data_IF_358460341705
#
_entry.id   IF_358460341705
#
_cell.length_a   1.000
_cell.length_b   1.000
_cell.length_c   1.000
_cell.angle_alpha   90.00
_cell.angle_beta   90.00
_cell.angle_gamma   90.00
#
_symmetry.space_group_name_H-M   'P 1'
#
loop_
_entity.id
_entity.type
_entity.pdbx_description
1 polymer ?
#
# COMPACT_ATOMS: atom_id res chain seq x y z
N UNK A 1 -23.86 45.20 -37.95
CA UNK A 1 -23.24 44.21 -36.90
C UNK A 1 -22.31 43.89 -36.32
N UNK A 2 -21.56 43.82 -35.28
CA UNK A 2 -20.24 43.39 -35.11
C UNK A 2 -20.41 42.20 -34.57
N UNK A 3 -19.82 41.34 -35.01
CA UNK A 3 -19.42 39.82 -35.11
C UNK A 3 -18.76 39.90 -33.65
N UNK A 4 -19.20 38.50 -32.94
CA UNK A 4 -18.47 38.18 -31.66
C UNK A 4 -18.28 39.25 -30.70
N UNK A 5 -19.62 39.79 -30.34
CA UNK A 5 -19.63 40.78 -29.65
C UNK A 5 -20.57 40.78 -28.57
N UNK A 6 -20.07 41.01 -27.40
CA UNK A 6 -20.97 40.97 -25.81
C UNK A 6 -22.17 42.35 -25.71
N UNK A 7 -23.21 42.12 -26.03
CA UNK A 7 -23.82 43.66 -25.42
C UNK A 7 -24.95 43.53 -23.98
N UNK A 8 -24.76 44.83 -23.69
CA UNK A 8 -25.50 44.63 -22.49
C UNK A 8 -27.23 45.21 -22.65
N UNK A 9 -28.07 44.41 -22.51
CA UNK A 9 -29.45 45.34 -22.63
C UNK A 9 -30.61 44.85 -21.89
N UNK A 10 -31.80 45.34 -21.18
CA UNK A 10 -32.38 44.81 -20.33
C UNK A 10 -32.11 44.06 -19.27
N UNK A 11 -30.51 44.57 -18.52
CA UNK A 11 -30.25 44.08 -17.16
C UNK A 11 -29.65 42.42 -17.66
N UNK A 12 -28.70 42.61 -18.70
CA UNK A 12 -28.78 41.10 -19.23
C UNK A 12 -27.58 41.02 -20.05
N UNK A 13 -26.81 40.41 -19.93
CA UNK A 13 -25.90 39.90 -21.28
C UNK A 13 -26.09 39.40 -22.02
N UNK A 14 -25.97 39.74 -23.74
CA UNK A 14 -26.38 39.07 -24.76
C UNK A 14 -25.01 38.83 -25.38
N UNK A 15 -25.48 37.80 -26.41
CA UNK A 15 -24.02 37.71 -27.67
C UNK A 15 -24.50 37.37 -28.78
N UNK A 16 -23.84 38.12 -29.49
CA UNK A 16 -23.37 38.28 -31.20
C UNK A 16 -22.22 36.82 -31.80
N UNK A 17 -22.91 36.35 -32.16
CA UNK A 17 -21.83 34.88 -32.76
C UNK A 17 -20.85 35.82 -34.14
N UNK A 18 -20.19 35.04 -34.61
CA UNK A 18 -19.26 35.35 -35.82
C UNK A 18 -20.37 36.08 -37.51
N UNK A 19 -21.53 34.63 -36.90
CA UNK A 19 -22.83 35.17 -38.13
C UNK A 19 -23.64 36.25 -38.00
N UNK A 20 -23.32 36.84 -36.51
CA UNK A 20 -24.22 38.42 -36.59
C UNK A 20 -25.72 37.75 -35.47
N UNK A 21 -25.64 36.55 -35.77
CA UNK A 21 -27.00 36.11 -34.98
C UNK A 21 -26.83 36.07 -33.33
N UNK A 22 -27.50 36.47 -32.69
CA UNK A 22 -27.76 36.35 -31.05
C UNK A 22 -27.81 34.86 -30.78
N UNK A 23 -27.02 34.54 -30.04
CA UNK A 23 -26.52 33.24 -29.11
C UNK A 23 -28.17 32.89 -28.49
N UNK A 24 -28.65 31.81 -28.52
CA UNK A 24 -29.65 31.12 -28.01
C UNK A 24 -30.25 30.11 -27.60
N UNK A 25 -30.22 29.36 -26.40
CA UNK A 25 -30.20 28.20 -26.03
C UNK A 25 -29.30 27.08 -26.52
N UNK A 26 -27.97 27.88 -26.43
CA UNK A 26 -26.92 27.27 -27.01
C UNK A 26 -25.22 27.58 -25.90
N UNK A 27 -24.52 26.95 -25.54
CA UNK A 27 -23.17 27.33 -25.16
C UNK A 27 -22.27 28.01 -26.08
N UNK A 28 -21.63 29.17 -25.69
CA UNK A 28 -20.67 29.79 -26.41
C UNK A 28 -19.56 29.91 -25.79
N UNK A 29 -18.37 29.85 -26.31
CA UNK A 29 -16.91 29.85 -25.95
C UNK A 29 -16.39 31.94 -26.11
N UNK A 30 -16.04 32.03 -24.94
CA UNK A 30 -15.38 33.20 -25.31
C UNK A 30 -13.99 33.71 -24.97
N UNK A 31 -13.49 33.90 -26.29
CA UNK A 31 -11.41 33.27 -26.57
C UNK A 31 -11.08 34.14 -25.44
N UNK A 32 -11.28 35.97 -25.44
CA UNK A 32 -11.36 37.21 -24.76
C UNK A 32 -11.13 36.26 -23.20
N UNK A 33 -12.17 36.02 -22.55
CA UNK A 33 -12.17 35.69 -21.35
C UNK A 33 -12.05 34.38 -20.89
N UNK A 34 -11.70 33.55 -22.10
CA UNK A 34 -10.98 31.49 -21.51
C UNK A 34 -12.32 31.29 -20.88
N UNK A 35 -13.48 31.45 -21.64
CA UNK A 35 -14.42 30.86 -20.48
C UNK A 35 -15.74 30.33 -21.21
N UNK A 36 -16.83 29.38 -20.84
CA UNK A 36 -17.87 29.18 -21.65
C UNK A 36 -18.88 29.90 -21.19
N UNK A 37 -19.89 30.00 -21.79
CA UNK A 37 -21.34 30.88 -20.95
C UNK A 37 -22.69 30.38 -21.35
N UNK A 38 -23.44 29.91 -21.32
CA UNK A 38 -25.10 29.81 -21.78
C UNK A 38 -26.31 30.90 -22.02
N UNK A 39 -26.43 30.91 -23.46
CA UNK A 39 -27.56 31.82 -23.33
C UNK A 39 -29.19 30.88 -23.28
N UNK A 40 -29.78 31.55 -23.27
CA UNK A 40 -31.16 30.88 -22.84
C UNK A 40 -32.35 31.19 -23.69
N UNK A 41 -33.40 30.83 -23.95
CA UNK A 41 -34.44 31.36 -24.53
C UNK A 41 -34.37 32.99 -24.79
N UNK A 42 -34.60 33.62 -25.86
CA UNK A 42 -34.38 34.89 -25.87
C UNK A 42 -32.95 35.48 -25.58
N UNK A 43 -32.35 34.65 -25.86
CA UNK A 43 -30.60 35.21 -25.61
C UNK A 43 -30.26 35.70 -24.13
N UNK A 44 -30.94 35.36 -23.48
CA UNK A 44 -30.10 35.87 -22.06
C UNK A 44 -29.26 35.14 -21.74
N UNK A 45 -28.30 35.83 -21.12
CA UNK A 45 -26.91 34.92 -20.46
C UNK A 45 -27.41 34.39 -19.03
N UNK A 46 -26.99 33.28 -18.80
CA UNK A 46 -27.61 32.37 -17.77
C UNK A 46 -26.57 32.69 -16.59
N UNK A 47 -26.68 33.12 -15.41
CA UNK A 47 -25.83 34.04 -14.42
C UNK A 47 -25.96 33.16 -13.23
N UNK A 48 -25.69 32.43 -11.97
CA UNK A 48 -26.02 31.99 -10.88
C UNK A 48 -27.10 31.27 -10.62
N UNK A 49 -27.23 29.92 -11.90
CA UNK A 49 -28.27 28.99 -11.96
C UNK A 49 -27.69 27.73 -12.41
N UNK A 50 -28.47 26.91 -12.59
CA UNK A 50 -28.47 25.38 -13.05
C UNK A 50 -28.65 25.31 -14.54
N UNK A 51 -27.94 24.64 -15.32
CA UNK A 51 -28.28 24.54 -16.58
C UNK A 51 -28.08 22.92 -16.58
N UNK A 52 -29.47 22.18 -17.16
CA UNK A 52 -29.32 20.72 -17.44
C UNK A 52 -28.96 20.81 -19.28
N UNK A 53 -27.91 20.05 -19.25
CA UNK A 53 -27.59 19.91 -21.20
C UNK A 53 -27.21 18.51 -21.24
N UNK A 54 -26.82 17.87 -22.06
CA UNK A 54 -25.84 16.89 -21.97
C UNK A 54 -25.70 15.57 -20.87
N UNK A 55 -26.95 15.43 -20.49
CA UNK A 55 -27.27 14.59 -19.24
C UNK A 55 -26.48 14.90 -18.05
N UNK A 56 -25.70 16.11 -17.95
CA UNK A 56 -25.20 16.45 -16.92
C UNK A 56 -25.91 18.26 -16.05
N UNK A 57 -25.79 18.39 -15.67
CA UNK A 57 -25.60 19.63 -14.54
C UNK A 57 -24.91 20.22 -14.93
N UNK A 58 -24.52 21.95 -15.19
CA UNK A 58 -24.08 22.72 -15.40
C UNK A 58 -24.34 23.83 -14.31
N UNK A 59 -23.14 24.72 -13.50
CA UNK A 59 -23.58 26.17 -13.13
C UNK A 59 -22.47 27.28 -13.62
N UNK A 60 -23.77 28.11 -13.69
CA UNK A 60 -23.33 29.54 -14.12
C UNK A 60 -22.81 30.58 -13.16
N UNK A 61 -21.73 30.49 -13.36
CA UNK A 61 -21.44 31.70 -12.16
C UNK A 61 -22.06 33.06 -11.86
N UNK A 62 -21.59 33.89 -10.95
CA UNK A 62 -22.88 35.43 -10.78
C UNK A 62 -22.28 36.25 -12.29
N UNK A 63 -21.03 36.20 -12.67
CA UNK A 63 -20.77 36.54 -14.27
C UNK A 63 -20.73 35.73 -15.33
N UNK A 64 -21.57 35.29 -15.01
CA UNK A 64 -21.91 33.69 -16.49
C UNK A 64 -20.96 33.04 -16.93
N UNK A 65 -19.47 32.66 -16.14
CA UNK A 65 -19.39 31.84 -16.38
C UNK A 65 -19.48 30.57 -16.18
N UNK A 66 -19.22 29.80 -16.98
CA UNK A 66 -19.22 28.31 -16.63
C UNK A 66 -18.34 27.84 -15.68
N UNK A 67 -18.90 26.76 -14.62
CA UNK A 67 -18.15 26.46 -13.15
C UNK A 67 -17.01 25.16 -14.24
N UNK A 68 -15.87 25.05 -13.77
CA UNK A 68 -14.84 24.44 -14.44
C UNK A 68 -14.11 24.09 -13.10
N UNK A 69 -13.46 22.87 -12.69
CA UNK A 69 -12.39 22.06 -11.69
C UNK A 69 -12.57 22.79 -10.59
N UNK A 70 -13.56 23.21 -9.93
CA UNK A 70 -13.69 24.06 -8.60
C UNK A 70 -15.45 23.86 -8.05
N UNK A 71 -15.10 24.03 -6.58
CA UNK A 71 -16.36 23.21 -5.93
C UNK A 71 -17.26 25.13 -6.11
N UNK A 72 -18.66 24.52 -5.88
CA UNK A 72 -19.03 25.68 -6.04
C UNK A 72 -20.45 25.51 -4.51
N UNK A 73 -20.72 26.31 -3.74
CA UNK A 73 -21.40 26.14 -2.42
C UNK A 73 -23.21 26.97 -3.16
N UNK A 74 -24.18 26.21 -3.50
CA UNK A 74 -25.59 26.71 -3.51
C UNK A 74 -26.27 26.99 -2.07
N UNK A 75 -26.20 28.14 -1.96
CA UNK A 75 -26.73 28.88 -0.86
C UNK A 75 -28.35 28.53 -0.45
N UNK A 76 -28.92 28.55 -1.79
CA UNK A 76 -30.62 28.28 -1.84
C UNK A 76 -30.97 26.83 -1.06
N UNK A 77 -29.50 25.69 -1.23
CA UNK A 77 -29.61 24.76 -1.76
C UNK A 77 -29.00 23.97 -0.45
N UNK A 78 -28.24 24.96 0.57
CA UNK A 78 -27.21 24.71 1.19
C UNK A 78 -25.99 23.62 1.29
N UNK A 79 -25.92 23.60 0.02
CA UNK A 79 -24.81 22.35 -0.10
C UNK A 79 -23.40 22.95 -1.30
N UNK A 80 -22.68 21.84 -0.98
CA UNK A 80 -21.41 21.91 -2.07
C UNK A 80 -22.27 20.92 -3.03
N UNK A 81 -21.00 21.31 -3.95
CA UNK A 81 -20.71 20.44 -5.54
C UNK A 81 -19.54 20.87 -6.09
N UNK A 82 -19.25 19.80 -6.94
CA UNK A 82 -18.10 19.92 -7.34
C UNK A 82 -18.09 19.77 -9.13
N UNK A 83 -17.87 20.96 -9.71
CA UNK A 83 -17.36 20.53 -11.05
C UNK A 83 -16.22 20.55 -12.29
N UNK A 84 -16.43 19.00 -12.87
CA UNK A 84 -15.28 18.70 -13.27
C UNK A 84 -14.28 19.50 -14.75
N UNK A 85 -13.45 18.83 -15.14
CA UNK A 85 -13.45 19.58 -16.43
C UNK A 85 -14.53 19.10 -17.45
N UNK A 86 -14.23 20.44 -18.49
CA UNK A 86 -15.70 20.51 -19.23
C UNK A 86 -16.85 20.67 -18.87
N UNK A 87 -17.01 21.70 -17.01
CA UNK A 87 -18.01 21.77 -16.89
C UNK A 87 -18.71 20.91 -16.11
N UNK A 88 -18.69 19.58 -16.14
CA UNK A 88 -19.89 18.36 -16.15
C UNK A 88 -19.52 18.48 -13.89
N UNK A 89 -21.08 18.48 -13.52
CA UNK A 89 -21.22 18.39 -11.91
C UNK A 89 -21.08 16.36 -11.88
N UNK A 90 -20.28 16.75 -11.02
CA UNK A 90 -19.94 15.30 -10.32
C UNK A 90 -20.73 14.45 -9.15
N UNK A 91 -21.12 13.25 -9.56
CA UNK A 91 -22.18 12.68 -9.33
C UNK A 91 -21.61 10.81 -8.95
N UNK A 92 -21.81 10.46 -7.49
CA UNK A 92 -21.66 9.28 -7.55
C UNK A 92 -20.06 8.62 -7.60
N UNK A 93 -19.30 9.63 -7.32
CA UNK A 93 -17.92 9.91 -7.67
C UNK A 93 -17.03 10.35 -6.66
N UNK A 94 -16.09 10.28 -6.38
CA UNK A 94 -14.99 10.50 -5.11
C UNK A 94 -13.94 11.97 -5.84
N UNK A 95 -14.03 12.57 -5.61
CA UNK A 95 -12.98 13.67 -5.57
C UNK A 95 -11.79 14.13 -4.47
N UNK A 96 -10.81 14.09 -5.27
CA UNK A 96 -9.33 13.96 -4.51
C UNK A 96 -9.25 15.90 -4.58
N UNK A 97 -8.80 16.67 -3.34
CA UNK A 97 -8.61 17.97 -2.92
C UNK A 97 -8.28 18.35 -1.73
N UNK A 98 -7.71 18.99 -1.78
CA UNK A 98 -7.38 19.52 -0.03
C UNK A 98 -6.67 18.85 0.53
N UNK A 99 -5.64 17.50 -0.08
CA UNK A 99 -5.07 16.55 0.65
C UNK A 99 -6.03 15.98 1.42
N UNK A 100 -7.61 15.68 1.04
CA UNK A 100 -8.44 14.35 1.35
C UNK A 100 -9.43 14.22 0.55
N UNK A 101 -10.11 12.77 0.54
CA UNK A 101 -11.04 12.50 -0.41
C UNK A 101 -12.24 12.79 0.04
N UNK A 102 -13.28 13.31 -0.70
CA UNK A 102 -14.75 13.83 -0.98
C UNK A 102 -15.54 12.88 -1.55
N UNK A 103 -16.55 12.81 -1.06
CA UNK A 103 -17.96 11.83 -1.89
C UNK A 103 -19.00 12.84 -2.10
N UNK A 104 -18.77 12.76 -4.19
CA UNK A 104 -20.43 13.46 -4.23
C UNK A 104 -21.41 12.68 -4.65
N UNK A 105 -22.88 12.76 -3.78
CA UNK A 105 -23.73 11.61 -4.03
C UNK A 105 -24.40 11.55 -5.02
N UNK A 106 -25.53 10.65 -5.48
CA UNK A 106 -26.08 10.40 -6.66
C UNK A 106 -26.75 12.23 -7.50
N UNK A 107 -27.15 13.03 -6.33
CA UNK A 107 -27.52 13.88 -6.44
C UNK A 107 -26.56 15.20 -6.80
N UNK A 108 -25.24 15.04 -6.56
CA UNK A 108 -24.31 15.73 -7.03
C UNK A 108 -24.01 16.44 -5.36
N UNK A 109 -24.60 16.04 -4.61
CA UNK A 109 -24.15 17.18 -3.00
C UNK A 109 -23.11 16.38 -2.91
N UNK A 110 -21.93 16.70 -1.78
CA UNK A 110 -21.16 16.56 -0.95
C UNK A 110 -21.82 15.58 0.30
N UNK A 111 -21.26 14.75 0.26
CA UNK A 111 -21.45 13.62 1.78
C UNK A 111 -20.78 14.91 2.62
N UNK A 112 -21.66 15.09 3.99
CA UNK A 112 -21.11 15.91 4.99
C UNK A 112 -21.86 15.24 6.20
N UNK A 113 -21.54 15.44 7.30
CA UNK A 113 -21.92 14.41 8.73
C UNK A 113 -22.30 13.35 8.79
N UNK A 114 -22.29 12.17 7.36
CA UNK A 114 -22.76 10.82 6.95
C UNK A 114 -21.65 9.76 6.60
N UNK A 115 -22.71 8.60 6.86
CA UNK A 115 -22.19 7.55 6.19
C UNK A 115 -22.36 7.28 5.04
N UNK A 116 -21.64 6.77 3.86
CA UNK A 116 -21.92 6.37 2.96
C UNK A 116 -21.07 4.85 2.01
N UNK A 117 -22.09 4.16 1.80
CA UNK A 117 -21.73 2.66 1.46
C UNK A 117 -21.19 3.27 -0.23
N UNK A 118 -20.10 3.04 -0.65
CA UNK A 118 -19.48 3.05 -2.14
C UNK A 118 -19.40 1.18 -2.66
N UNK A 119 -20.15 1.12 -3.08
CA UNK A 119 -20.33 -0.01 -3.73
C UNK A 119 -19.38 -0.55 -4.74
N UNK A 120 -18.50 -0.26 -4.88
CA UNK A 120 -17.18 -0.49 -5.72
C UNK A 120 -16.00 -0.85 -4.62
N UNK A 121 -15.94 -0.47 -3.59
CA UNK A 121 -14.72 -0.73 -3.03
C UNK A 121 -15.49 -1.83 -1.71
N UNK A 122 -17.33 -1.88 -1.59
CA UNK A 122 -17.76 -2.59 -0.85
C UNK A 122 -17.58 -2.33 0.64
N UNK A 123 -17.64 -1.25 0.99
CA UNK A 123 -17.23 -0.40 2.36
C UNK A 123 -18.00 0.72 2.83
N UNK A 124 -17.91 1.01 4.03
CA UNK A 124 -18.19 2.31 4.49
C UNK A 124 -17.63 3.20 4.76
N UNK A 125 -17.78 4.23 4.66
CA UNK A 125 -16.90 5.58 4.88
C UNK A 125 -18.05 6.36 5.19
N UNK A 126 -17.17 7.47 6.19
CA UNK A 126 -17.62 8.82 7.18
C UNK A 126 -17.34 9.63 6.45
N UNK A 127 -17.81 10.93 6.32
CA UNK A 127 -17.39 12.62 6.10
C UNK A 127 -17.91 13.35 7.16
N UNK A 128 -17.07 14.09 7.40
CA UNK A 128 -16.81 15.09 8.18
C UNK A 128 -17.64 16.09 8.05
N UNK A 129 -17.65 17.20 8.97
CA UNK A 129 -17.85 18.38 8.89
C UNK A 129 -17.19 18.67 7.45
N UNK A 130 -17.44 19.72 6.46
CA UNK A 130 -16.82 20.20 5.55
C UNK A 130 -16.22 19.24 4.54
N UNK A 131 -17.22 17.89 4.48
CA UNK A 131 -16.73 16.67 3.35
C UNK A 131 -15.56 16.12 3.54
N UNK A 132 -14.76 16.19 4.16
CA UNK A 132 -13.33 15.52 4.57
C UNK A 132 -13.76 14.23 4.53
N UNK A 133 -13.06 12.84 4.45
CA UNK A 133 -13.60 11.47 4.64
C UNK A 133 -12.97 11.31 6.21
N UNK A 134 -13.01 10.66 7.02
CA UNK A 134 -12.51 10.12 8.33
C UNK A 134 -11.73 9.01 8.13
N UNK A 135 -10.24 9.38 8.11
CA UNK A 135 -9.08 7.96 8.19
C UNK A 135 -8.39 7.58 9.41
N UNK A 136 -7.62 6.70 10.06
CA UNK A 136 -7.28 6.75 11.08
C UNK A 136 -7.65 7.09 12.43
N UNK A 137 -9.07 7.60 12.16
CA UNK A 137 -9.99 7.47 13.57
C UNK A 137 -11.26 7.11 13.97
N UNK A 138 -11.76 7.64 15.15
CA UNK A 138 -12.57 7.11 15.53
C UNK A 138 -14.15 7.83 15.73
N UNK A 139 -15.41 7.23 15.22
CA UNK A 139 -16.44 7.96 14.98
C UNK A 139 -17.62 7.29 16.36
N UNK A 140 -17.67 8.44 16.96
CA UNK A 140 -19.04 7.43 17.88
C UNK A 140 -20.41 8.28 16.82
N UNK A 141 -21.49 7.01 16.73
CA UNK A 141 -22.59 7.28 16.42
C UNK A 141 -23.53 6.12 16.85
N UNK A 142 -24.60 5.96 16.79
CA UNK A 142 -25.24 5.17 16.90
C UNK A 142 -24.99 4.29 18.44
N UNK A 143 -24.61 5.39 19.10
CA UNK A 143 -24.84 4.79 20.95
C UNK A 143 -23.69 3.35 20.75
N UNK A 144 -22.28 3.74 19.61
CA UNK A 144 -20.86 2.88 19.91
C UNK A 144 -20.34 3.85 18.80
N UNK A 145 -18.84 2.96 18.80
CA UNK A 145 -18.03 3.24 18.52
C UNK A 145 -17.52 2.93 17.28
N UNK A 146 -17.10 3.42 15.96
CA UNK A 146 -16.96 3.08 15.06
C UNK A 146 -15.47 3.48 14.72
N UNK A 147 -14.48 2.91 13.91
CA UNK A 147 -12.87 2.94 13.08
C UNK A 147 -13.01 3.09 11.67
N UNK A 148 -12.58 4.09 11.31
CA UNK A 148 -12.07 4.43 9.66
C UNK A 148 -10.07 4.45 10.05
N UNK A 149 -10.13 3.31 8.94
CA UNK A 149 -8.75 2.70 8.68
C UNK A 149 -7.68 4.05 8.23
N UNK A 150 -6.68 3.40 7.62
CA UNK A 150 -6.24 3.82 6.77
C UNK A 150 -6.38 4.55 5.40
N UNK A 151 -7.53 3.68 4.81
CA UNK A 151 -7.92 4.07 4.04
C UNK A 151 -9.40 4.23 3.54
N UNK A 152 -9.63 5.09 4.70
CA UNK A 152 -10.96 5.25 5.28
C UNK A 152 -12.04 4.52 4.77
N UNK A 153 -11.80 2.99 5.22
CA UNK A 153 -12.91 2.22 5.14
C UNK A 153 -13.07 2.21 6.82
N UNK A 154 -14.50 1.75 7.19
CA UNK A 154 -14.78 1.25 7.93
C UNK A 154 -14.71 -0.33 8.26
N UNK A 155 -13.94 -0.15 9.89
CA UNK A 155 -13.24 -1.55 10.65
C UNK A 155 -14.79 -2.51 10.43
N UNK A 156 -15.01 -3.78 10.23
CA UNK A 156 -15.94 -4.61 10.05
C UNK A 156 -15.73 -6.16 10.04
N UNK A 157 -15.80 -6.83 11.12
CA UNK A 157 -15.31 -8.32 11.69
C UNK A 157 -14.18 -8.56 11.36
N UNK A 158 -13.11 -7.17 12.35
CA UNK A 158 -11.88 -7.34 12.16
C UNK A 158 -11.55 -7.06 13.42
N UNK A 159 -10.01 -7.36 13.58
CA UNK A 159 -9.26 -6.58 14.50
C UNK A 159 -8.55 -5.32 14.17
N UNK A 160 -8.48 -4.36 14.80
CA UNK A 160 -8.11 -3.02 14.82
C UNK A 160 -7.41 -2.57 15.87
N UNK A 161 -5.53 -2.25 15.24
CA UNK A 161 -4.72 -2.11 16.41
C UNK A 161 -4.79 -0.41 16.51
N UNK A 162 -5.31 0.46 17.37
CA UNK A 162 -5.05 1.71 17.45
C UNK A 162 -3.87 2.18 18.37
N UNK A 163 -3.04 2.44 17.26
CA UNK A 163 -1.50 3.36 17.71
C UNK A 163 -1.54 4.65 18.84
N UNK A 164 -2.76 5.45 18.82
CA UNK A 164 -2.94 6.24 19.54
C UNK A 164 -3.46 5.40 21.44
N UNK A 165 -3.96 4.84 21.54
CA UNK A 165 -4.60 4.07 22.75
C UNK A 165 -3.56 3.07 22.54
N UNK A 166 -2.92 2.42 21.91
CA UNK A 166 -1.61 1.72 21.90
C UNK A 166 -2.64 0.13 22.39
N UNK A 167 -3.95 -0.08 21.90
CA UNK A 167 -4.69 -1.22 22.21
C UNK A 167 -5.28 -1.88 20.89
N UNK A 168 -5.29 -3.23 21.56
CA UNK A 168 -6.70 -3.77 20.18
C UNK A 168 -7.76 -3.79 20.18
N UNK A 169 -8.90 -3.41 19.39
CA UNK A 169 -10.30 -3.72 19.28
C UNK A 169 -10.60 -4.18 18.16
N UNK A 170 -11.91 -4.80 18.81
CA UNK A 170 -12.58 -5.77 17.71
C UNK A 170 -13.85 -4.97 17.06
N UNK A 171 -14.53 -5.27 15.92
CA UNK A 171 -15.42 -4.36 15.25
C UNK A 171 -16.04 -5.55 14.50
N UNK A 172 -17.65 -5.99 15.35
CA UNK A 172 -18.51 -6.88 14.93
C UNK A 172 -19.30 -6.32 13.39
N UNK A 173 -19.95 -7.69 12.81
CA UNK A 173 -20.59 -6.56 11.65
C UNK A 173 -21.51 -5.81 11.67
N UNK A 174 -21.53 -4.51 10.68
CA UNK A 174 -21.55 -3.45 11.00
C UNK A 174 -21.05 -2.75 11.37
N UNK A 175 -19.66 -2.86 11.44
CA UNK A 175 -18.64 -1.82 11.70
C UNK A 175 -18.36 -1.69 13.61
N UNK A 176 -20.02 -2.15 14.45
CA UNK A 176 -19.58 -2.06 16.07
C UNK A 176 -18.19 -2.27 16.82
N UNK A 177 -18.17 -1.59 17.56
CA UNK A 177 -16.95 -1.76 18.92
C UNK A 177 -18.21 -2.71 19.59
N UNK A 178 -16.72 -3.78 19.47
CA UNK A 178 -17.40 -4.81 20.37
C UNK A 178 -16.40 -4.25 22.20
N UNK A 179 -17.65 -4.48 23.60
CA UNK A 179 -16.98 -4.28 24.79
C UNK A 179 -17.54 -5.26 25.41
N UNK A 180 -16.56 -5.91 26.89
CA UNK A 180 -17.28 -6.63 27.35
C UNK A 180 -17.85 -7.95 27.08
N UNK A 181 -17.09 -8.67 25.82
CA UNK A 181 -17.31 -9.52 25.51
C UNK A 181 -15.97 -10.45 25.07
N UNK A 182 -16.54 -11.39 24.47
CA UNK A 182 -15.16 -12.45 24.48
C UNK A 182 -15.45 -12.82 22.84
N UNK A 183 -14.46 -12.47 21.57
CA UNK A 183 -14.39 -12.54 20.72
C UNK A 183 -12.79 -13.66 20.40
N UNK A 184 -13.71 -15.05 19.65
CA UNK A 184 -12.10 -15.53 19.14
C UNK A 184 -11.44 -16.53 20.40
N UNK A 185 -11.86 -16.32 22.16
CA UNK A 185 -10.75 -16.95 22.81
C UNK A 185 -10.41 -15.62 23.49
N UNK A 186 -10.64 -13.72 22.88
CA UNK A 186 -9.91 -12.82 23.51
C UNK A 186 -10.90 -11.57 24.26
N UNK A 187 -10.76 -11.78 25.92
CA UNK A 187 -12.02 -11.15 26.32
C UNK A 187 -11.15 -9.26 25.67
N UNK A 188 -12.19 -8.68 25.67
CA UNK A 188 -12.87 -7.23 25.54
C UNK A 188 -12.67 -6.43 26.80
N UNK A 189 -12.42 -5.50 26.99
CA UNK A 189 -12.85 -4.69 28.43
C UNK A 189 -14.16 -3.87 28.48
N UNK A 190 -14.67 -3.38 29.17
CA UNK A 190 -15.86 -2.15 29.00
C UNK A 190 -15.12 -0.91 28.65
N UNK A 191 -14.04 -1.05 28.27
CA UNK A 191 -13.84 0.15 26.77
C UNK A 191 -13.38 -0.23 25.24
N UNK A 192 -13.97 -1.54 25.11
CA UNK A 192 -13.27 -2.47 23.93
C UNK A 192 -11.92 -2.19 24.13
N UNK A 193 -10.92 -2.23 24.82
CA UNK A 193 -9.65 -2.99 24.81
C UNK A 193 -9.69 -4.09 24.85
N UNK A 194 -8.78 -5.06 23.98
CA UNK A 194 -8.18 -6.22 24.16
C UNK A 194 -7.75 -5.87 25.92
N UNK A 195 -7.86 -6.99 26.72
CA UNK A 195 -7.98 -6.88 27.55
C UNK A 195 -6.01 -7.40 28.19
N UNK A 196 -5.59 -8.37 27.57
CA UNK A 196 -4.59 -9.47 27.01
C UNK A 196 -4.36 -10.49 27.66
N UNK A 197 -4.65 -11.64 27.28
CA UNK A 197 -4.09 -13.03 28.39
C UNK A 197 -2.52 -12.32 28.47
N UNK A 198 -2.34 -12.48 29.32
CA UNK A 198 -0.65 -12.26 29.91
C UNK A 198 -0.25 -13.46 28.80
N UNK A 199 0.95 -13.06 28.39
CA UNK A 199 1.80 -14.65 27.69
C UNK A 199 2.45 -14.89 28.36
N UNK A 200 1.55 -15.88 29.35
CA UNK A 200 2.05 -16.82 30.90
C UNK A 200 1.33 -17.84 30.20
N UNK A 201 1.90 -18.47 28.95
CA UNK A 201 1.97 -20.00 28.79
C UNK A 201 3.68 -20.47 29.20
N UNK A 202 4.08 -20.88 30.20
CA UNK A 202 5.22 -20.96 30.75
C UNK A 202 5.92 -21.80 29.82
N UNK A 203 5.04 -22.74 29.09
CA UNK A 203 5.82 -23.79 28.17
C UNK A 203 5.26 -23.42 26.48
N UNK A 204 4.73 -22.12 25.82
CA UNK A 204 4.89 -21.80 25.10
C UNK A 204 6.34 -21.41 24.04
N UNK A 205 7.06 -22.13 23.30
CA UNK A 205 8.23 -21.90 22.18
C UNK A 205 8.30 -20.90 21.36
N UNK A 206 6.71 -20.83 21.27
CA UNK A 206 6.00 -19.52 19.72
C UNK A 206 5.62 -18.58 20.18
N UNK A 207 5.69 -17.69 19.83
CA UNK A 207 4.85 -16.37 19.76
C UNK A 207 4.52 -15.77 18.44
N UNK A 208 3.63 -14.95 18.17
CA UNK A 208 2.81 -14.40 17.09
C UNK A 208 3.37 -12.64 17.33
N UNK A 209 3.44 -11.97 16.12
CA UNK A 209 3.88 -10.33 15.95
C UNK A 209 2.36 -10.21 16.01
N UNK A 210 1.44 -9.41 17.24
CA UNK A 210 0.21 -9.07 16.88
C UNK A 210 0.00 -7.36 16.42
N UNK A 211 0.88 -6.48 16.82
CA UNK A 211 0.45 -5.18 15.85
C UNK A 211 1.29 -4.84 14.42
N UNK A 212 0.69 -4.29 13.48
CA UNK A 212 1.03 -3.96 12.36
C UNK A 212 2.82 -4.07 12.54
N UNK A 213 3.60 -3.47 13.36
CA UNK A 213 4.68 -4.10 13.33
C UNK A 213 5.10 -3.97 14.74
N UNK A 214 6.24 -5.04 14.91
CA UNK A 214 6.62 -4.43 16.62
C UNK A 214 8.10 -4.53 16.64
N UNK A 215 8.83 -3.59 17.51
CA UNK A 215 10.28 -3.75 17.49
C UNK A 215 10.87 -4.36 18.41
N UNK A 216 12.16 -5.18 17.78
CA UNK A 216 12.85 -6.20 18.19
C UNK A 216 13.90 -5.20 18.97
N UNK A 217 14.50 -5.21 20.21
CA UNK A 217 15.51 -4.36 21.41
C UNK A 217 16.81 -5.13 21.59
N UNK A 218 17.85 -4.79 21.79
CA UNK A 218 18.63 -5.35 22.68
C UNK A 218 18.68 -5.27 24.02
N UNK A 219 19.39 -5.83 24.74
CA UNK A 219 19.47 -5.84 26.64
C UNK A 219 19.33 -4.24 26.92
N UNK A 220 19.95 -3.22 26.39
CA UNK A 220 20.16 -2.14 26.46
C UNK A 220 18.75 -1.29 26.28
N UNK A 221 17.83 -2.10 25.25
CA UNK A 221 16.53 -1.34 25.19
C UNK A 221 17.08 -0.78 23.36
N UNK A 222 18.00 -0.85 22.85
CA UNK A 222 18.40 0.09 22.00
C UNK A 222 17.69 -1.26 20.70
N UNK A 223 16.85 -0.31 19.51
CA UNK A 223 15.93 -0.81 18.79
C UNK A 223 17.38 -1.48 17.50
N UNK A 224 17.07 -2.97 17.45
CA UNK A 224 17.64 -4.13 16.86
C UNK A 224 16.82 -3.88 15.46
N UNK A 225 15.37 -3.97 14.95
CA UNK A 225 15.25 -4.07 14.04
C UNK A 225 13.34 -3.90 14.25
N UNK A 226 12.57 -4.16 13.40
CA UNK A 226 11.16 -4.30 12.99
C UNK A 226 10.42 -5.70 12.85
N UNK A 227 9.57 -6.23 13.32
CA UNK A 227 9.05 -7.51 12.44
C UNK A 227 7.40 -6.99 12.23
N UNK A 228 6.80 -7.89 11.39
CA UNK A 228 5.78 -7.61 10.85
C UNK A 228 4.37 -8.24 11.32
N UNK A 229 3.07 -8.07 11.52
CA UNK A 229 1.97 -8.91 12.34
C UNK A 229 2.18 -9.85 11.60
N UNK A 230 1.97 -11.19 12.27
CA UNK A 230 2.03 -12.94 12.40
C UNK A 230 2.84 -12.84 11.79
N UNK A 231 4.26 -12.60 11.77
CA UNK A 231 5.37 -13.20 12.13
C UNK A 231 5.39 -13.94 13.26
N UNK A 232 5.72 -15.19 13.64
CA UNK A 232 6.34 -15.99 14.42
C UNK A 232 7.26 -16.14 14.92
N UNK A 233 7.74 -15.97 16.36
CA UNK A 233 9.04 -15.53 16.45
C UNK A 233 9.31 -17.02 17.77
N UNK A 234 10.50 -17.31 17.60
CA UNK A 234 10.56 -18.26 18.83
C UNK A 234 11.13 -17.73 20.15
N UNK A 235 10.59 -18.17 21.36
CA UNK A 235 11.13 -17.88 22.62
C UNK A 235 12.47 -18.86 22.56
N UNK A 236 13.55 -17.70 22.76
CA UNK A 236 14.98 -17.47 23.21
C UNK A 236 15.49 -18.13 25.11
N UNK A 237 15.34 -19.29 25.03
CA UNK A 237 15.02 -20.33 26.73
C UNK A 237 16.56 -19.81 26.86
N UNK A 238 17.90 -19.53 26.68
CA UNK A 238 19.21 -19.10 26.55
C UNK A 238 19.43 -18.11 27.10
N UNK A 239 18.18 -17.13 27.05
CA UNK A 239 18.12 -15.59 27.19
C UNK A 239 16.98 -15.24 28.71
N UNK A 240 17.21 -14.68 29.77
CA UNK A 240 16.58 -14.49 30.43
C UNK A 240 15.03 -13.71 30.34
N UNK A 241 13.84 -13.44 29.85
CA UNK A 241 12.85 -12.99 29.78
C UNK A 241 12.68 -11.90 31.04
N UNK A 242 11.79 -11.37 31.01
CA UNK A 242 10.85 -10.55 32.27
C UNK A 242 9.53 -10.48 31.78
N UNK A 243 8.40 -9.41 32.79
CA UNK A 243 7.39 -9.25 32.11
C UNK A 243 7.17 -8.55 31.40
N UNK A 244 7.99 -7.52 31.01
CA UNK A 244 7.57 -7.09 30.42
C UNK A 244 8.14 -7.32 28.55
N UNK A 245 9.35 -8.11 28.82
CA UNK A 245 9.58 -8.36 27.45
C UNK A 245 10.31 -9.37 27.43
N UNK A 246 10.23 -10.39 26.26
CA UNK A 246 10.90 -12.01 26.14
C UNK A 246 11.82 -11.06 25.41
N UNK A 247 12.63 -12.47 25.43
CA UNK A 247 13.70 -13.22 24.84
C UNK A 247 13.54 -13.77 23.35
N UNK A 248 13.45 -13.40 22.37
CA UNK A 248 13.07 -14.27 21.41
C UNK A 248 14.11 -14.49 20.08
N UNK A 249 13.93 -15.42 19.60
CA UNK A 249 14.90 -15.42 17.98
C UNK A 249 13.80 -15.32 16.46
N UNK A 250 14.28 -14.78 15.97
CA UNK A 250 13.55 -14.95 14.37
C UNK A 250 14.58 -14.32 13.20
N UNK A 251 14.28 -15.25 12.47
CA UNK A 251 15.46 -14.39 11.09
C UNK A 251 16.91 -14.59 11.43
N UNK A 252 17.33 -15.42 12.32
CA UNK A 252 19.00 -15.17 12.91
C UNK A 252 19.23 -13.80 13.41
N UNK A 253 18.10 -13.18 14.03
CA UNK A 253 18.29 -12.44 14.86
C UNK A 253 17.58 -12.73 16.08
N UNK A 254 18.47 -12.28 17.46
CA UNK A 254 18.42 -12.69 18.92
C UNK A 254 18.13 -11.80 19.51
N UNK A 255 16.66 -11.12 20.18
CA UNK A 255 16.80 -9.64 20.72
C UNK A 255 15.43 -10.04 22.10
N UNK A 256 14.91 -8.90 22.31
CA UNK A 256 14.00 -9.05 23.13
C UNK A 256 12.79 -8.08 22.54
N UNK A 257 11.39 -8.51 22.59
CA UNK A 257 10.40 -8.38 22.22
C UNK A 257 9.27 -8.04 23.12
N UNK A 258 8.60 -6.92 23.62
CA UNK A 258 7.55 -6.29 24.67
C UNK A 258 6.75 -7.08 24.46
N UNK A 259 6.26 -7.88 25.52
CA UNK A 259 5.05 -9.47 25.90
C UNK A 259 3.63 -8.59 25.31
N UNK A 260 3.57 -7.31 25.51
CA UNK A 260 2.02 -6.83 25.21
C UNK A 260 2.27 -7.34 23.58
N UNK A 261 3.44 -7.39 22.83
CA UNK A 261 3.11 -7.16 21.00
C UNK A 261 3.19 -8.95 20.44
N UNK A 262 3.55 -9.69 21.80
CA UNK A 262 3.49 -11.01 21.48
C UNK A 262 1.78 -11.64 22.09
N UNK A 263 1.31 -12.60 21.03
CA UNK A 263 0.65 -13.72 21.40
C UNK A 263 0.88 -15.03 21.56
N UNK A 264 1.09 -15.89 22.46
CA UNK A 264 1.66 -17.33 22.40
C UNK A 264 0.67 -18.01 21.52
N UNK A 265 1.56 -18.80 20.76
CA UNK A 265 1.03 -19.97 19.93
C UNK A 265 0.86 -21.68 20.80
N UNK A 266 -0.01 -22.06 20.58
CA UNK A 266 -0.01 -23.46 20.42
C UNK A 266 0.05 -24.55 19.62
N UNK A 267 1.53 -24.96 18.90
CA UNK A 267 2.33 -25.63 18.45
C UNK A 267 1.50 -26.63 18.08
N UNK A 268 0.47 -27.84 18.57
CA UNK A 268 -0.72 -28.65 18.22
C UNK A 268 -1.52 -28.14 17.22
N UNK A 269 -2.34 -26.88 17.20
CA UNK A 269 -3.22 -25.91 16.40
C UNK A 269 -3.16 -25.00 15.66
N UNK A 270 -2.00 -24.33 15.79
CA UNK A 270 -1.25 -22.78 15.38
C UNK A 270 -0.70 -23.31 13.91
N UNK A 271 -0.31 -22.89 13.08
CA UNK A 271 0.82 -23.19 12.11
C UNK A 271 1.86 -22.06 12.38
N UNK A 272 2.88 -22.72 12.53
CA UNK A 272 4.42 -22.55 12.83
C UNK A 272 5.38 -22.61 11.78
N UNK A 273 5.59 -22.17 11.48
CA UNK A 273 6.57 -21.70 10.05
C UNK A 273 7.72 -22.87 10.02
N UNK A 274 8.33 -23.69 8.91
CA UNK A 274 8.93 -24.85 9.26
C UNK A 274 9.60 -24.96 7.61
N UNK A 275 10.32 -25.42 7.56
CA UNK A 275 11.10 -25.82 6.16
C UNK A 275 10.58 -27.60 5.76
N UNK A 276 10.76 -27.86 4.20
CA UNK A 276 10.37 -29.15 3.79
C UNK A 276 10.95 -29.19 2.66
N UNK A 277 11.47 -30.76 2.01
CA UNK A 277 11.93 -30.62 0.67
C UNK A 277 10.67 -32.03 0.38
N UNK A 278 10.75 -31.18 -1.34
CA UNK A 278 9.62 -32.50 -1.71
C UNK A 278 10.40 -33.48 -2.81
N UNK A 279 11.63 -33.72 -2.57
CA UNK A 279 12.57 -34.09 -3.60
C UNK A 279 13.58 -33.52 -4.61
N UNK A 280 13.26 -32.14 -4.77
CA UNK A 280 13.60 -31.31 -5.57
C UNK A 280 13.84 -29.84 -5.19
N UNK A 281 13.34 -29.53 -4.43
CA UNK A 281 13.49 -28.19 -3.48
C UNK A 281 13.20 -28.26 -2.52
N UNK A 282 14.06 -27.48 -1.74
CA UNK A 282 13.68 -27.43 -0.01
C UNK A 282 13.00 -26.15 -0.51
N UNK A 283 11.77 -26.26 0.44
CA UNK A 283 10.70 -24.70 0.78
C UNK A 283 10.72 -24.27 2.38
N UNK A 284 10.66 -23.19 2.49
CA UNK A 284 10.59 -22.64 3.51
C UNK A 284 8.97 -22.28 3.27
N UNK A 285 8.04 -22.99 4.41
CA UNK A 285 6.78 -22.81 4.56
C UNK A 285 6.32 -21.26 5.42
N UNK A 286 6.19 -20.51 5.19
CA UNK A 286 5.76 -18.91 5.94
C UNK A 286 4.21 -18.74 6.57
N UNK A 287 3.24 -19.83 5.86
CA UNK A 287 1.81 -19.91 6.20
C UNK A 287 1.54 -20.82 5.60
N UNK A 288 0.43 -21.39 6.25
CA UNK A 288 -0.50 -22.45 5.75
C UNK A 288 -0.47 -22.62 4.29
N UNK A 289 -0.87 -21.39 3.42
CA UNK A 289 -1.06 -21.21 2.13
C UNK A 289 0.64 -20.75 1.15
N UNK A 290 1.15 -20.50 2.06
CA UNK A 290 2.69 -20.27 1.51
C UNK A 290 4.53 -20.65 1.93
N UNK A 291 4.54 -20.58 0.75
CA UNK A 291 6.14 -21.03 1.08
C UNK A 291 7.31 -20.46 -0.41
N UNK A 292 8.40 -20.49 0.65
CA UNK A 292 9.20 -19.75 -0.61
C UNK A 292 10.31 -20.61 -0.90
N UNK A 293 10.44 -21.12 -2.00
CA UNK A 293 11.69 -22.14 -2.67
C UNK A 293 13.09 -21.53 -2.05
N UNK A 294 13.89 -22.18 -1.24
CA UNK A 294 15.23 -21.36 -0.54
C UNK A 294 16.36 -21.96 -0.93
N UNK A 295 16.24 -23.13 -1.26
CA UNK A 295 17.79 -24.37 -2.12
C UNK A 295 17.08 -25.41 -2.98
N UNK A 296 17.72 -25.92 -3.49
CA UNK A 296 17.80 -27.15 -4.24
C UNK A 296 17.84 -27.94 -2.88
N UNK A 297 16.72 -29.27 -3.44
CA UNK A 297 16.79 -30.63 -2.45
C UNK A 297 18.99 -30.89 -2.24
N UNK A 298 18.92 -31.43 -0.76
CA UNK A 298 20.36 -32.05 -0.75
C UNK A 298 20.29 -33.45 -0.14
N UNK A 299 21.36 -34.17 -0.29
CA UNK A 299 20.81 -35.83 0.19
C UNK A 299 20.89 -35.84 1.63
N UNK A 300 21.26 -35.06 2.41
CA UNK A 300 21.15 -35.08 4.16
C UNK A 300 19.42 -34.20 4.21
N UNK A 301 19.16 -34.36 3.40
CA UNK A 301 17.43 -33.80 3.36
C UNK A 301 16.40 -35.29 3.10
N UNK A 302 15.60 -35.54 4.09
CA UNK A 302 14.46 -36.19 3.74
C UNK A 302 13.27 -35.95 3.43
N UNK A 303 12.57 -36.14 2.44
CA UNK A 303 11.63 -35.72 1.65
C UNK A 303 10.44 -35.88 2.63
N UNK A 304 9.26 -35.07 2.99
CA UNK A 304 8.28 -34.70 3.71
C UNK A 304 8.59 -34.42 4.82
N UNK A 305 10.00 -34.89 5.36
CA UNK A 305 10.29 -34.33 7.12
C UNK A 305 10.40 -32.69 7.23
N UNK A 306 9.57 -32.30 8.16
CA UNK A 306 9.43 -31.07 8.61
C UNK A 306 10.92 -30.47 9.29
N UNK A 307 11.59 -29.59 8.85
CA UNK A 307 12.68 -29.00 9.52
C UNK A 307 12.44 -27.73 10.21
N UNK A 308 13.17 -27.20 11.36
CA UNK A 308 12.90 -25.90 11.87
C UNK A 308 14.14 -25.39 12.04
N UNK A 309 14.28 -24.03 11.87
CA UNK A 309 15.34 -23.39 12.08
C UNK A 309 14.95 -21.85 12.22
N UNK A 310 15.99 -21.29 13.36
CA UNK A 310 15.34 -19.92 13.95
C UNK A 310 16.43 -19.10 12.72
N UNK A 311 17.19 -19.36 11.73
CA UNK A 311 17.97 -18.37 11.34
C UNK A 311 17.72 -18.81 10.02
N UNK A 312 17.31 -19.74 9.62
CA UNK A 312 17.24 -20.64 8.07
C UNK A 312 18.00 -21.24 7.58
N UNK A 313 19.03 -21.67 8.27
CA UNK A 313 20.82 -21.79 7.93
C UNK A 313 20.72 -23.18 8.28
N UNK A 314 20.90 -23.24 9.45
CA UNK A 314 21.21 -24.11 10.21
C UNK A 314 19.68 -25.47 10.74
N UNK A 315 20.43 -26.51 10.24
CA UNK A 315 19.33 -27.42 10.77
C UNK A 315 20.00 -28.64 11.43
N UNK A 316 18.81 -29.23 11.75
CA UNK A 316 19.22 -30.60 12.94
C UNK A 316 20.08 -31.64 11.56
N UNK A 317 21.40 -31.97 11.42
CA UNK A 317 21.49 -32.90 10.59
C UNK A 317 22.43 -31.99 9.10
N UNK A 318 22.10 -30.92 8.93
CA UNK A 318 22.88 -30.51 7.47
C UNK A 318 22.52 -28.40 7.91
N UNK A 319 23.77 -28.14 7.32
CA UNK A 319 23.82 -26.33 7.35
C UNK A 319 23.45 -26.35 5.69
N UNK A 320 22.62 -25.05 5.45
CA UNK A 320 21.82 -24.55 4.39
C UNK A 320 22.69 -23.43 3.79
N UNK A 321 23.22 -23.61 2.32
CA UNK A 321 24.05 -22.48 2.01
C UNK A 321 22.57 -21.65 0.77
N UNK A 322 22.41 -20.22 1.06
CA UNK A 322 21.64 -19.25 -0.03
C UNK A 322 22.77 -18.32 -0.15
N UNK A 323 23.37 -19.19 -1.69
CA UNK A 323 24.09 -18.25 -1.86
C UNK A 323 23.52 -16.87 -2.37
N UNK A 324 22.40 -16.62 -2.79
CA UNK A 324 21.66 -15.47 -3.29
C UNK A 324 21.28 -14.34 -2.03
N UNK A 325 21.39 -15.07 -0.64
CA UNK A 325 20.58 -14.42 0.36
C UNK A 325 21.81 -13.55 1.16
N UNK A 326 23.15 -14.07 0.41
CA UNK A 326 24.65 -13.35 1.47
C UNK A 326 25.11 -12.83 0.02
N UNK A 327 25.04 -12.95 -1.19
CA UNK A 327 25.70 -12.59 -2.18
C UNK A 327 25.93 -11.37 -1.99
N UNK A 328 27.01 -10.72 -2.42
CA UNK A 328 27.25 -9.16 -2.51
C UNK A 328 26.94 -8.70 -3.75
N UNK A 329 26.10 -7.37 -3.59
CA UNK A 329 25.16 -6.50 -4.19
C UNK A 329 25.73 -6.17 -4.97
N UNK A 330 27.14 -5.31 -4.60
CA UNK A 330 28.43 -4.59 -5.45
C UNK A 330 28.67 -5.79 -6.89
N UNK A 331 28.63 -6.53 -6.30
CA UNK A 331 29.62 -7.58 -7.61
C UNK A 331 28.54 -7.45 -9.06
N UNK A 332 29.19 -7.17 -9.84
CA UNK A 332 27.60 -7.38 -11.18
C UNK A 332 27.51 -8.73 -11.43
N UNK A 333 26.48 -8.72 -12.01
CA UNK A 333 26.14 -10.12 -12.94
C UNK A 333 26.84 -10.39 -14.15
N UNK A 334 27.01 -11.56 -14.19
CA UNK A 334 27.49 -12.41 -15.82
C UNK A 334 26.53 -12.36 -16.51
N UNK A 335 25.35 -12.06 -16.13
CA UNK A 335 24.24 -11.84 -17.52
C UNK A 335 23.96 -10.70 -18.04
N UNK A 336 23.95 -10.61 -19.70
CA UNK A 336 23.95 -9.54 -20.69
C UNK A 336 22.43 -8.88 -20.49
N UNK A 337 22.00 -7.62 -20.92
CA UNK A 337 20.93 -7.13 -20.98
C UNK A 337 19.58 -7.50 -21.79
N UNK A 338 20.09 -8.37 -22.96
CA UNK A 338 19.56 -9.52 -23.57
C UNK A 338 19.24 -11.26 -23.33
N UNK A 339 19.95 -11.31 -21.99
CA UNK A 339 19.66 -12.34 -21.32
C UNK A 339 18.89 -11.88 -20.28
N UNK A 340 19.02 -10.64 -19.70
CA UNK A 340 17.89 -10.19 -18.29
C UNK A 340 16.30 -9.86 -19.27
N UNK A 341 16.41 -9.59 -20.64
CA UNK A 341 15.09 -9.38 -21.27
C UNK A 341 14.56 -10.72 -21.48
N UNK A 342 15.03 -11.89 -21.72
CA UNK A 342 14.81 -13.13 -21.86
C UNK A 342 13.39 -14.04 -20.78
N UNK A 343 13.86 -13.61 -19.54
CA UNK A 343 13.26 -13.76 -18.35
C UNK A 343 11.93 -13.80 -18.37
N UNK A 344 10.87 -13.01 -18.88
CA UNK A 344 10.02 -12.60 -19.09
C UNK A 344 9.36 -13.70 -19.83
N UNK A 345 9.97 -13.81 -20.94
CA UNK A 345 9.52 -14.86 -21.88
C UNK A 345 9.26 -16.43 -21.27
N UNK A 346 10.27 -16.96 -20.77
CA UNK A 346 11.36 -17.96 -20.09
C UNK A 346 9.82 -18.41 -18.78
N UNK A 347 9.50 -17.20 -18.05
CA UNK A 347 8.81 -17.73 -16.77
C UNK A 347 6.99 -17.59 -17.28
N UNK A 348 7.02 -16.87 -18.79
CA UNK A 348 5.61 -16.64 -18.95
C UNK A 348 5.01 -15.43 -18.64
N UNK A 349 5.89 -14.56 -18.21
CA UNK A 349 5.67 -13.04 -17.32
C UNK A 349 4.89 -12.19 -18.45
N UNK A 350 3.83 -11.80 -18.53
CA UNK A 350 3.45 -11.03 -19.84
C UNK A 350 2.68 -9.49 -19.02
N UNK A 351 2.50 -8.59 -19.87
CA UNK A 351 1.91 -7.61 -19.62
C UNK A 351 2.92 -6.43 -18.39
N UNK A 352 4.30 -6.93 -18.60
CA UNK A 352 4.99 -6.34 -17.38
C UNK A 352 5.68 -5.13 -17.93
N UNK A 353 5.63 -3.84 -17.52
CA UNK A 353 6.24 -2.91 -17.82
C UNK A 353 7.79 -2.64 -17.33
N UNK A 354 8.78 -3.84 -16.70
CA UNK A 354 9.86 -4.24 -16.34
C UNK A 354 10.25 -5.16 -17.67
N UNK A 355 9.20 -5.42 -18.79
CA UNK A 355 9.73 -6.52 -19.94
C UNK A 355 10.52 -5.59 -20.97
N UNK A 356 11.75 -6.03 -21.41
CA UNK A 356 12.52 -5.29 -22.43
C UNK A 356 13.10 -3.70 -21.70
N UNK A 357 13.29 -4.23 -20.31
CA UNK A 357 14.47 -3.30 -19.58
C UNK A 357 15.74 -3.81 -19.26
N UNK A 358 15.94 -4.58 -19.67
CA UNK A 358 17.21 -5.47 -19.50
C UNK A 358 18.43 -4.30 -19.37
N UNK A 359 18.50 -3.92 -20.80
CA UNK A 359 19.73 -2.38 -20.67
C UNK A 359 19.03 -1.16 -19.94
N UNK A 360 18.44 -0.96 -19.12
CA UNK A 360 18.28 -0.06 -17.95
C UNK A 360 18.59 -0.58 -16.59
N UNK A 361 19.04 -1.77 -16.39
CA UNK A 361 19.00 -2.58 -15.53
C UNK A 361 21.27 -2.63 -15.63
N UNK A 362 21.39 -2.61 -16.51
CA UNK A 362 22.43 -3.00 -16.71
C UNK A 362 23.42 -1.26 -16.66
N UNK A 363 22.47 -0.38 -17.28
CA UNK A 363 22.89 1.08 -16.54
C UNK A 363 22.71 1.20 -15.54
N UNK A 364 21.89 0.89 -14.57
CA UNK A 364 21.85 1.12 -13.25
C UNK A 364 22.96 -0.05 -12.26
N UNK A 365 23.26 -1.17 -12.52
CA UNK A 365 24.46 -1.64 -12.60
C UNK A 365 25.72 -0.96 -13.01
N UNK A 366 26.12 -0.64 -13.88
CA UNK A 366 26.70 0.07 -14.32
C UNK A 366 27.50 1.49 -13.60
N UNK A 367 26.03 2.15 -13.59
CA UNK A 367 26.42 3.71 -12.44
C UNK A 367 26.21 3.74 -11.46
N UNK A 368 25.74 2.55 -10.65
CA UNK A 368 25.40 2.51 -9.20
C UNK A 368 26.40 1.91 -8.74
N UNK A 369 27.01 0.68 -9.47
CA UNK A 369 27.55 -1.01 -8.73
C UNK A 369 26.81 -1.24 -8.14
N UNK A 370 25.51 -2.07 -8.38
CA UNK A 370 24.33 -2.48 -7.79
C UNK A 370 24.13 -3.68 -8.77
N UNK A 371 24.17 -5.07 -8.31
CA UNK A 371 23.99 -6.03 -9.15
C UNK A 371 22.59 -6.19 -10.34
N UNK A 372 22.65 -6.18 -11.15
CA UNK A 372 21.47 -6.11 -12.31
C UNK A 372 20.22 -7.22 -12.32
N UNK A 373 21.00 -8.37 -12.02
CA UNK A 373 19.60 -9.56 -11.37
C UNK A 373 19.29 -9.36 -10.43
N UNK A 374 19.83 -9.01 -9.36
CA UNK A 374 19.03 -8.09 -7.80
C UNK A 374 18.25 -7.42 -8.16
N UNK A 375 18.62 -6.25 -9.08
CA UNK A 375 17.96 -5.04 -9.16
C UNK A 375 16.50 -5.84 -9.74
N UNK A 376 16.11 -6.45 -10.77
CA UNK A 376 15.28 -7.05 -11.91
C UNK A 376 14.73 -7.99 -10.05
N UNK A 377 15.35 -8.84 -9.53
CA UNK A 377 14.16 -9.69 -8.54
C UNK A 377 14.09 -8.72 -7.89
N UNK A 378 14.37 -8.06 -7.09
CA UNK A 378 13.80 -7.12 -6.18
C UNK A 378 12.67 -6.40 -7.11
N UNK A 379 12.81 -5.63 -7.89
CA UNK A 379 11.74 -4.84 -8.73
C UNK A 379 10.27 -6.19 -9.03
N UNK A 380 10.52 -7.16 -9.43
CA UNK A 380 9.82 -8.26 -9.35
C UNK A 380 9.32 -8.71 -8.28
N UNK A 381 9.26 -8.79 -7.54
CA UNK A 381 8.75 -9.14 -5.79
C UNK A 381 8.13 -7.90 -5.34
N UNK A 382 8.46 -6.77 -5.75
CA UNK A 382 7.65 -5.24 -4.86
C UNK A 382 7.00 -5.25 -5.97
N UNK A 383 6.64 -5.51 -7.28
CA UNK A 383 6.10 -4.59 -8.46
C UNK A 383 4.85 -5.75 -8.59
N UNK A 384 5.11 -7.08 -8.47
CA UNK A 384 4.24 -7.96 -9.23
C UNK A 384 4.49 -8.03 -10.26
N UNK A 385 6.03 -8.18 -10.76
CA UNK A 385 6.85 -8.13 -11.82
C UNK A 385 6.12 -6.69 -12.58
N UNK A 386 6.21 -5.76 -12.04
CA UNK A 386 6.16 -4.75 -12.71
C UNK A 386 4.27 -4.42 -13.40
N UNK A 387 3.29 -5.23 -12.32
CA UNK A 387 1.74 -5.25 -12.57
C UNK A 387 1.18 -4.49 -11.73
N UNK A 388 1.69 -4.38 -10.20
CA UNK A 388 1.27 -3.84 -9.48
C UNK A 388 0.65 -2.04 -9.97
N UNK A 389 -0.33 -1.66 -9.37
CA UNK A 389 -1.31 -0.23 -9.57
C UNK A 389 -0.11 0.25 -9.05
N UNK A 390 0.37 0.36 -8.12
CA UNK A 390 1.60 1.54 -7.99
C UNK A 390 3.11 1.67 -9.16
N UNK A 391 3.27 0.59 -9.40
CA UNK A 391 4.17 0.60 -10.30
C UNK A 391 3.55 1.19 -11.96
N UNK A 392 2.11 0.58 -11.89
CA UNK A 392 1.89 1.38 -13.25
C UNK A 392 1.39 2.97 -13.70
N UNK A 393 0.97 2.92 -11.88
CA UNK A 393 0.53 4.70 -12.50
C UNK A 393 1.90 5.56 -11.86
N UNK A 394 2.90 4.73 -10.81
CA UNK A 394 3.64 5.90 -10.50
C UNK A 394 5.70 5.81 -10.62
N UNK A 395 5.23 4.29 -11.98
CA UNK A 395 6.73 3.73 -12.34
C UNK A 395 7.50 3.63 -10.96
N UNK A 396 7.21 2.97 -10.07
CA UNK A 396 7.34 2.75 -8.77
C UNK A 396 7.51 1.27 -8.60
N UNK A 397 8.78 0.49 -9.06
CA UNK A 397 9.03 -0.78 -8.68
C UNK A 397 9.64 -1.60 -7.20
N UNK A 398 9.82 -0.69 -6.88
CA UNK A 398 10.69 -1.17 -5.36
C UNK A 398 9.87 -0.67 -4.35
N UNK A 399 8.86 -0.60 -4.02
CA UNK A 399 8.35 0.04 -3.08
C UNK A 399 8.85 1.37 -2.38
N UNK A 400 9.30 1.82 -3.23
CA UNK A 400 10.23 3.55 -2.52
C UNK A 400 9.15 4.49 -1.95
N UNK A 401 9.51 4.37 -0.09
CA UNK A 401 8.24 5.05 0.55
C UNK A 401 7.15 4.86 0.21
N UNK A 402 6.47 3.41 0.12
CA UNK A 402 5.74 2.87 0.08
C UNK A 402 5.45 2.35 1.58
N UNK A 403 4.97 3.26 2.96
CA UNK A 403 5.05 3.03 3.81
C UNK A 403 3.52 2.06 4.20
N UNK A 404 3.44 0.95 4.98
CA UNK A 404 2.96 0.11 5.69
C UNK A 404 1.08 0.53 6.04
N UNK A 405 0.80 1.92 6.42
CA UNK A 405 0.22 2.52 6.63
C UNK A 405 -0.64 3.03 5.55
N UNK A 406 -0.46 3.37 4.75
CA UNK A 406 -0.28 4.10 3.43
C UNK A 406 0.22 3.81 1.99
N UNK A 407 0.54 2.77 1.71
CA UNK A 407 1.62 2.35 0.21
C UNK A 407 1.17 2.83 -0.92
N UNK A 408 0.31 3.33 -1.38
CA UNK A 408 -0.64 3.98 -2.25
C UNK A 408 -0.15 5.01 -2.48
N UNK A 409 -0.80 6.31 -1.30
CA UNK A 409 -0.72 7.57 -0.92
C UNK A 409 0.81 7.84 -0.92
N UNK A 410 1.94 7.20 -0.03
CA UNK A 410 3.33 7.36 0.34
C UNK A 410 4.79 7.07 -0.59
N UNK A 411 4.02 6.38 -1.62
CA UNK A 411 4.64 5.61 -2.42
C UNK A 411 5.11 7.00 -3.70
N UNK A 412 6.71 6.84 -4.04
CA UNK A 412 7.15 8.13 -4.50
C UNK A 412 6.85 7.66 -6.54
N UNK A 413 6.60 8.67 -6.80
CA UNK A 413 6.31 8.39 -8.38
C UNK A 413 7.56 9.08 -9.36
N UNK A 414 7.61 8.51 -10.08
CA UNK A 414 8.67 8.71 -11.22
C UNK A 414 7.89 9.37 -12.55
N UNK A 415 8.94 9.95 -13.18
CA UNK A 415 7.82 9.94 -15.16
C UNK A 415 8.20 9.03 -16.08
N UNK A 416 9.00 8.24 -15.76
CA UNK A 416 9.06 6.97 -16.44
C UNK A 416 9.77 5.40 -16.30
N UNK A 417 9.67 4.76 -16.56
CA UNK A 417 9.68 3.48 -15.86
C UNK A 417 11.34 3.62 -16.07
N UNK A 418 11.99 3.66 -16.46
CA UNK A 418 13.31 3.56 -16.98
C UNK A 418 13.74 5.15 -15.92
N UNK A 419 13.22 6.07 -15.07
CA UNK A 419 13.65 6.48 -13.93
C UNK A 419 13.17 5.83 -12.72
N UNK A 420 12.25 5.39 -13.19
CA UNK A 420 11.70 4.40 -11.84
C UNK A 420 12.68 3.77 -11.29
N UNK A 421 13.10 2.91 -12.14
CA UNK A 421 13.98 2.05 -11.71
C UNK A 421 15.70 2.59 -11.88
N UNK A 422 16.30 3.57 -12.46
CA UNK A 422 17.34 4.08 -12.05
C UNK A 422 17.25 4.92 -10.62
N UNK A 423 16.56 5.99 -10.74
CA UNK A 423 15.95 6.63 -9.41
C UNK A 423 15.67 5.48 -7.90
N UNK A 424 15.24 4.72 -8.05
CA UNK A 424 15.14 3.64 -7.18
C UNK A 424 16.30 2.68 -6.46
N UNK A 425 17.12 2.77 -7.86
CA UNK A 425 18.80 1.77 -7.42
C UNK A 425 19.44 2.91 -6.79
N UNK A 426 19.26 4.09 -7.15
CA UNK A 426 20.35 5.44 -6.45
C UNK A 426 20.06 5.54 -4.84
N UNK A 427 18.44 5.54 -4.81
CA UNK A 427 18.39 5.65 -3.20
C UNK A 427 18.33 4.67 -2.75
N UNK A 428 18.20 3.23 -3.45
CA UNK A 428 18.91 1.87 -2.70
C UNK A 428 20.50 1.98 -2.68
N UNK A 429 21.21 2.65 -3.21
CA UNK A 429 22.54 2.99 -2.81
C UNK A 429 23.13 3.62 -2.01
N UNK A 430 22.51 5.24 -1.71
CA UNK A 430 22.19 5.96 -0.68
C UNK A 430 22.19 5.13 0.78
N UNK A 431 20.52 4.82 0.79
CA UNK A 431 20.41 4.46 1.86
C UNK A 431 20.57 2.53 3.03
N UNK A 432 21.16 1.99 1.40
CA UNK A 432 21.80 0.58 2.52
C UNK A 432 22.99 0.30 1.39
N UNK A 433 23.60 0.26 0.23
CA UNK A 433 24.50 0.06 -0.17
C UNK A 433 26.08 0.79 0.62
N UNK A 434 25.96 2.17 0.49
CA UNK A 434 27.04 3.18 0.92
C UNK A 434 26.87 3.32 2.59
N UNK A 435 26.00 2.50 3.27
CA UNK A 435 26.01 2.48 4.58
C UNK A 435 26.65 0.58 5.33
N UNK A 436 27.13 0.15 4.38
CA UNK A 436 27.65 -1.56 4.36
C UNK A 436 26.78 -2.48 4.87
N UNK A 437 25.32 -2.53 3.93
CA UNK A 437 24.10 -3.45 3.50
C UNK A 437 24.61 -3.36 2.22
N UNK A 438 25.34 -4.66 1.77
CA UNK A 438 25.97 -5.01 0.72
C UNK A 438 25.07 -6.27 0.04
N UNK A 439 24.94 -6.79 0.79
CA UNK A 439 23.43 -8.04 0.67
C UNK A 439 22.32 -8.15 1.09
N UNK A 440 21.18 -8.96 0.58
CA UNK A 440 19.84 -9.29 1.38
C UNK A 440 19.94 -9.69 2.50
N UNK A 441 20.58 -10.56 3.06
CA UNK A 441 20.46 -11.06 4.41
C UNK A 441 19.49 -11.14 4.89
N UNK A 442 19.32 -11.48 6.26
CA UNK A 442 17.97 -11.79 7.30
C UNK A 442 18.03 -10.81 7.95
N UNK A 443 17.16 -10.46 9.58
CA UNK A 443 16.95 -9.43 10.06
C UNK A 443 18.47 -9.53 11.39
N UNK A 444 19.11 -10.69 11.32
CA UNK A 444 20.32 -10.15 11.65
C UNK A 444 21.48 -9.36 11.47
N UNK A 445 21.53 -9.59 9.95
CA UNK A 445 22.50 -8.85 8.82
C UNK A 445 21.97 -8.74 7.67
N UNK A 446 22.29 -7.64 6.55
CA UNK A 446 22.58 -6.98 5.80
C UNK A 446 21.26 -6.55 5.55
N UNK A 447 20.47 -5.91 4.37
CA UNK A 447 19.30 -4.88 4.13
C UNK A 447 18.28 -5.35 5.01
N UNK A 448 18.06 -6.79 4.96
CA UNK A 448 16.65 -6.90 5.73
C UNK A 448 16.12 -6.17 6.88
N UNK A 449 17.62 -6.12 8.03
CA UNK A 449 17.40 -5.40 9.18
C UNK A 449 16.42 -4.05 9.32
N UNK A 450 16.50 -3.47 7.90
CA UNK A 450 16.13 -2.06 8.21
C UNK A 450 15.06 -1.78 6.65
N UNK A 451 14.88 -2.28 6.07
CA UNK A 451 14.28 -2.46 4.18
C UNK A 451 12.99 -3.24 4.73
N UNK A 452 12.51 -4.18 5.36
CA UNK A 452 10.97 -4.60 5.49
C UNK A 452 11.06 -4.98 7.08
N UNK A 453 9.26 -5.24 7.06
CA UNK A 453 8.77 -5.49 8.66
C UNK A 453 8.71 -6.67 8.71
N UNK A 454 8.68 -7.73 7.24
CA UNK A 454 8.69 -8.64 6.90
C UNK A 454 10.03 -9.59 7.35
N UNK A 455 10.45 -10.23 8.16
CA UNK A 455 11.76 -11.47 8.25
C UNK A 455 12.10 -11.97 7.23
N UNK A 456 11.25 -12.53 6.25
CA UNK A 456 11.62 -13.58 5.22
C UNK A 456 11.68 -12.55 3.58
N UNK A 457 11.87 -11.46 3.85
CA UNK A 457 11.78 -10.33 3.05
C UNK A 457 13.12 -10.96 1.73
N UNK A 458 13.90 -10.59 2.51
CA UNK A 458 15.53 -11.47 2.12
C UNK A 458 15.72 -12.24 1.46
N UNK A 459 14.77 -13.87 1.79
CA UNK A 459 14.51 -15.21 1.25
C UNK A 459 13.80 -14.82 -0.02
N UNK A 460 12.66 -13.94 0.48
CA UNK A 460 11.75 -13.64 -1.03
C UNK A 460 12.36 -13.45 -2.42
N UNK A 461 13.79 -12.35 -2.09
CA UNK A 461 14.28 -11.64 -2.97
C UNK A 461 15.27 -12.66 -3.69
N UNK A 462 15.90 -13.43 -2.69
CA UNK A 462 16.68 -14.52 -3.05
C UNK A 462 16.18 -15.32 -3.88
N UNK A 463 15.22 -16.01 -3.39
CA UNK A 463 14.45 -17.24 -4.43
C UNK A 463 13.97 -16.83 -5.85
N UNK A 464 13.86 -15.21 -6.35
CA UNK A 464 13.34 -14.93 -7.35
C UNK A 464 14.78 -14.43 -7.72
N UNK A 465 15.76 -14.37 -7.41
CA UNK A 465 17.69 -14.38 -8.07
C UNK A 465 17.59 -16.00 -8.30
N UNK A 466 17.47 -16.84 -7.36
CA UNK A 466 17.61 -18.27 -8.27
C UNK A 466 17.10 -18.56 -8.80
N UNK A 467 15.60 -18.23 -8.99
CA UNK A 467 14.50 -18.85 -10.01
C UNK A 467 15.21 -17.89 -11.32
N UNK A 468 15.17 -17.01 -11.53
CA UNK A 468 16.22 -16.15 -13.10
C UNK A 468 17.37 -16.70 -13.27
N UNK A 469 18.26 -16.85 -12.56
CA UNK A 469 19.28 -17.72 -12.41
C UNK A 469 19.81 -19.11 -12.89
N UNK A 470 18.39 -19.91 -12.62
CA UNK A 470 18.44 -20.96 -13.30
C UNK A 470 17.73 -21.07 -14.69
N UNK A 471 16.66 -20.32 -14.79
CA UNK A 471 15.72 -20.25 -15.94
C UNK A 471 17.11 -19.58 -17.22
N UNK A 472 18.20 -18.50 -16.67
CA UNK A 472 19.14 -18.43 -17.58
C UNK A 472 20.07 -19.15 -18.01
N UNK A 473 20.17 -20.42 -17.27
CA UNK A 473 21.30 -20.93 -17.27
C UNK A 473 22.65 -21.24 -15.80
N UNK A 474 22.39 -20.71 -15.58
CA UNK A 474 23.13 -20.61 -14.04
C UNK A 474 24.71 -19.71 -13.81
N UNK A 475 24.77 -18.50 -14.28
CA UNK A 475 25.92 -18.43 -14.53
C UNK A 475 26.11 -17.13 -13.19
N UNK A 476 25.31 -17.07 -12.35
CA UNK A 476 25.39 -16.72 -10.75
C UNK A 476 25.97 -17.10 -9.93
#
# INVERSE_FOLDING_TARGET
MTANEWIWDKESWFYLKSDGKMAEKEWVYDSHSQAWYYFKSGGYMAANEWIWDKESWFYLKSDGKMTEKEWVYDSKIQAWYYFKSGGYMAANEWIWDKESWFYLKSDGKIAEKEWVYDSHSQAWYYFKSGGYMAANEWIWDKESWFYLKSDGKMAEKEWVYDSKNQAWYYFKSGGYMVKNETVDGYQLGSDGKWLGEKATNENAAYYQVVPVTANVYNADGEKLSYISQGSVVWLDKDRKSDDKRLAITISGLSGYMKTEDLQALDASKDFIPYYESDGHRFYHYVAQNASIPVASHLSDMEVGKKYYSADGLHFDGFKLENPFLFKDLTEATNYSAEELDKVFSLLNINNSLLENKGATFKEAEEHYHINALYLLAHSALESNWGRSKIAKDKNNFFGITAYDTTPYLSAKTFDDVDKGILGATKWIKENYIDRGRTFLGNKASGMNVEYASDPYWGEKIASVMMKINEKLGGKD
#
